data_IF_620114450550
#
_entry.id   IF_620114450550
#
_cell.length_a   1.000
_cell.length_b   1.000
_cell.length_c   1.000
_cell.angle_alpha   90.00
_cell.angle_beta   90.00
_cell.angle_gamma   90.00
#
_symmetry.space_group_name_H-M   'P 1'
#
loop_
_entity.id
_entity.type
_entity.pdbx_description
1 polymer ?
#
# COMPACT_ATOMS: atom_id res chain seq x y z
N UNK A 1 17.41 -44.43 -36.56
CA UNK A 1 17.37 -44.00 -37.80
C UNK A 1 16.69 -42.41 -37.63
N UNK A 2 18.65 -41.51 -37.60
CA UNK A 2 19.29 -40.89 -38.85
C UNK A 2 17.81 -40.16 -39.53
N UNK A 3 18.20 -38.68 -39.04
CA UNK A 3 19.54 -38.06 -40.05
C UNK A 3 19.81 -36.45 -39.21
N UNK A 4 21.10 -36.26 -38.61
CA UNK A 4 21.19 -34.82 -38.23
C UNK A 4 21.08 -33.91 -39.84
N UNK A 5 21.18 -32.64 -39.74
CA UNK A 5 21.81 -31.70 -40.70
C UNK A 5 22.14 -30.32 -40.23
N UNK A 6 23.22 -30.21 -39.71
CA UNK A 6 24.13 -28.72 -39.56
C UNK A 6 23.87 -28.00 -40.81
N UNK A 7 23.92 -26.46 -40.63
CA UNK A 7 24.54 -26.09 -42.01
C UNK A 7 25.15 -24.35 -40.79
N UNK A 8 26.02 -24.33 -40.81
CA UNK A 8 26.83 -23.02 -40.27
C UNK A 8 26.56 -22.25 -41.42
N UNK A 9 26.31 -20.96 -41.01
CA UNK A 9 26.91 -19.70 -42.24
C UNK A 9 27.10 -18.15 -41.13
N UNK A 10 28.35 -18.15 -41.15
CA UNK A 10 29.35 -16.85 -40.81
C UNK A 10 29.61 -15.85 -42.06
N UNK A 11 29.58 -14.51 -41.68
CA UNK A 11 29.94 -13.50 -42.72
C UNK A 11 28.81 -12.17 -42.69
N UNK A 12 29.19 -10.80 -42.58
CA UNK A 12 30.73 -10.24 -42.13
C UNK A 12 30.29 -8.85 -41.84
N UNK A 13 30.83 -8.32 -41.09
CA UNK A 13 31.26 -6.85 -40.70
C UNK A 13 31.30 -5.98 -42.19
N UNK A 14 30.58 -5.11 -42.28
CA UNK A 14 31.39 -3.85 -42.60
C UNK A 14 30.96 -2.35 -42.10
N UNK A 15 32.40 -1.82 -42.14
CA UNK A 15 31.96 -0.42 -41.93
C UNK A 15 31.92 0.32 -42.65
N UNK A 16 31.29 1.07 -42.46
CA UNK A 16 31.22 2.73 -43.50
C UNK A 16 31.42 3.80 -42.88
N UNK A 17 32.77 4.38 -42.81
CA UNK A 17 33.07 5.89 -42.12
C UNK A 17 32.84 6.36 -43.51
N UNK A 18 32.23 7.79 -43.58
CA UNK A 18 32.06 8.85 -44.20
C UNK A 18 31.89 10.22 -43.81
N UNK A 19 33.55 10.44 -43.76
CA UNK A 19 33.37 12.07 -43.13
C UNK A 19 33.29 13.13 -44.45
N UNK A 20 32.45 13.68 -44.31
CA UNK A 20 32.48 15.24 -45.33
C UNK A 20 32.89 16.47 -44.82
N UNK A 21 33.90 16.55 -44.66
CA UNK A 21 34.15 18.18 -44.54
C UNK A 21 33.80 18.73 -45.63
N UNK A 22 33.14 19.82 -44.82
CA UNK A 22 32.70 21.59 -46.02
C UNK A 22 33.34 22.29 -45.40
N UNK A 23 33.85 23.00 -46.38
CA UNK A 23 34.69 24.32 -46.10
C UNK A 23 33.81 25.74 -45.76
N UNK A 24 33.92 26.81 -44.96
CA UNK A 24 33.54 28.09 -45.35
C UNK A 24 33.53 28.82 -46.62
N UNK A 25 32.68 29.42 -46.96
CA UNK A 25 32.76 30.72 -47.37
C UNK A 25 31.64 31.59 -47.27
N UNK A 26 32.71 32.81 -46.93
CA UNK A 26 31.66 34.02 -46.04
C UNK A 26 31.09 34.73 -47.23
N UNK A 27 29.64 34.86 -47.17
CA UNK A 27 29.67 36.64 -47.29
C UNK A 27 28.56 37.32 -46.07
N UNK A 28 28.90 38.82 -46.29
CA UNK A 28 28.00 39.67 -45.77
C UNK A 28 26.91 40.68 -46.38
N UNK A 29 25.72 40.76 -44.78
CA UNK A 29 25.10 41.65 -44.48
C UNK A 29 23.80 41.75 -45.79
N UNK A 30 22.86 42.42 -45.28
CA UNK A 30 22.50 43.34 -44.21
C UNK A 30 21.45 43.34 -43.15
N UNK A 31 21.77 43.89 -41.80
CA UNK A 31 20.66 43.84 -40.73
C UNK A 31 18.83 44.09 -41.20
N UNK A 32 18.42 42.86 -40.60
CA UNK A 32 16.82 42.83 -40.50
C UNK A 32 16.56 43.03 -39.30
N UNK A 33 15.99 43.72 -38.95
CA UNK A 33 15.08 43.91 -37.23
C UNK A 33 14.17 43.11 -37.40
N UNK A 34 14.70 41.65 -36.90
CA UNK A 34 13.24 40.61 -36.95
C UNK A 34 13.36 40.53 -35.01
N UNK A 35 12.39 40.38 -34.91
CA UNK A 35 11.69 40.25 -33.61
C UNK A 35 11.94 39.00 -32.96
N UNK A 36 12.30 38.52 -32.42
CA UNK A 36 12.83 37.14 -31.92
C UNK A 36 11.58 37.35 -31.09
N UNK A 37 10.53 36.33 -31.66
CA UNK A 37 9.41 35.24 -30.73
C UNK A 37 10.43 34.69 -30.10
N UNK A 38 9.62 34.66 -28.52
CA UNK A 38 10.27 33.76 -27.26
C UNK A 38 9.96 32.58 -27.84
N UNK A 39 11.45 32.28 -27.64
CA UNK A 39 11.03 30.59 -27.29
C UNK A 39 10.49 30.51 -26.07
N UNK A 40 9.68 30.09 -25.61
CA UNK A 40 9.22 29.40 -24.26
C UNK A 40 10.01 28.44 -24.07
N UNK A 41 11.11 28.85 -22.83
CA UNK A 41 11.83 27.75 -22.16
C UNK A 41 10.20 27.01 -22.13
N UNK A 42 10.75 25.14 -22.49
CA UNK A 42 9.92 24.07 -22.49
C UNK A 42 10.57 23.89 -21.15
N UNK A 43 9.28 23.81 -20.42
CA UNK A 43 9.74 23.69 -18.51
C UNK A 43 10.39 22.36 -18.74
N UNK A 44 11.50 22.30 -17.70
CA UNK A 44 12.27 20.76 -17.58
C UNK A 44 11.29 20.11 -16.93
N UNK A 45 11.58 19.37 -17.77
CA UNK A 45 11.10 17.62 -17.22
C UNK A 45 12.19 16.55 -16.70
N UNK A 46 11.37 15.30 -15.67
CA UNK A 46 12.35 14.53 -15.50
C UNK A 46 11.47 13.24 -15.25
N UNK A 47 12.26 12.37 -15.81
CA UNK A 47 11.92 10.74 -16.33
C UNK A 47 11.61 10.41 -14.77
N UNK A 48 10.41 9.54 -14.25
CA UNK A 48 9.95 8.91 -13.20
C UNK A 48 10.15 7.34 -13.69
N UNK A 49 10.51 6.16 -13.44
CA UNK A 49 9.57 5.16 -13.37
C UNK A 49 8.86 4.37 -12.44
N UNK A 50 7.73 4.33 -12.43
CA UNK A 50 6.06 4.55 -11.63
C UNK A 50 6.72 2.67 -11.18
N UNK A 51 5.67 2.23 -10.40
CA UNK A 51 5.92 1.05 -9.42
C UNK A 51 4.92 -0.29 -10.83
N UNK A 52 4.97 0.23 -12.06
CA UNK A 52 4.33 -0.92 -13.13
C UNK A 52 5.42 -0.96 -14.20
N UNK A 53 6.62 0.18 -14.11
CA UNK A 53 7.87 -0.36 -14.86
C UNK A 53 7.65 1.01 -16.08
N UNK A 54 6.62 1.47 -16.08
CA UNK A 54 6.07 2.98 -17.09
C UNK A 54 7.17 4.05 -16.41
N UNK A 55 8.08 4.77 -17.98
CA UNK A 55 8.60 5.74 -17.65
C UNK A 55 7.91 6.94 -18.06
N UNK A 56 7.21 7.59 -16.97
CA UNK A 56 6.77 8.53 -16.72
C UNK A 56 7.31 10.26 -16.85
N UNK A 57 7.12 10.99 -17.99
CA UNK A 57 8.05 12.38 -17.84
C UNK A 57 7.05 13.19 -17.11
N UNK A 58 7.45 13.76 -15.79
CA UNK A 58 6.96 15.15 -14.88
C UNK A 58 7.90 16.53 -14.90
N UNK A 59 6.87 17.30 -14.98
CA UNK A 59 7.51 18.61 -14.45
C UNK A 59 9.08 18.51 -13.42
N UNK A 60 9.93 18.99 -13.76
CA UNK A 60 11.39 18.29 -12.58
C UNK A 60 11.02 19.58 -11.24
N UNK A 61 10.09 20.19 -11.23
CA UNK A 61 9.78 20.88 -9.93
C UNK A 61 8.26 20.57 -10.30
N UNK A 62 7.89 19.66 -9.19
CA UNK A 62 6.73 19.34 -8.93
C UNK A 62 6.20 20.10 -7.76
N UNK A 63 5.04 20.88 -8.17
CA UNK A 63 4.25 21.95 -7.25
C UNK A 63 3.00 20.95 -6.35
N UNK A 64 2.24 20.72 -7.53
CA UNK A 64 0.87 20.24 -6.98
C UNK A 64 0.65 18.79 -7.72
N UNK A 65 -0.51 17.85 -6.69
CA UNK A 65 -0.72 16.86 -7.18
C UNK A 65 -2.04 16.58 -6.75
N UNK A 66 -3.22 15.52 -7.89
CA UNK A 66 -3.82 15.02 -7.27
C UNK A 66 -3.47 13.39 -7.15
N UNK A 67 -4.65 13.17 -6.79
CA UNK A 67 -4.97 11.43 -6.33
C UNK A 67 -6.18 10.71 -6.85
N UNK A 68 -5.82 9.46 -7.41
CA UNK A 68 -6.95 8.53 -8.05
C UNK A 68 -6.77 7.31 -7.11
N UNK A 69 -8.21 6.66 -6.80
CA UNK A 69 -7.52 5.48 -5.73
C UNK A 69 -6.88 6.15 -4.55
N UNK A 70 -6.37 5.12 -4.38
CA UNK A 70 -6.02 5.21 -2.95
C UNK A 70 -4.54 5.97 -2.93
N UNK A 71 -4.38 6.85 -4.00
CA UNK A 71 -3.19 7.61 -4.14
C UNK A 71 -2.59 8.47 -3.13
N UNK A 72 -3.29 9.08 -2.21
CA UNK A 72 -3.03 10.18 -1.31
C UNK A 72 -2.49 9.80 -0.04
N UNK A 73 -2.63 7.86 0.16
CA UNK A 73 -2.13 7.07 1.15
C UNK A 73 0.00 7.65 0.86
N UNK A 74 0.16 6.80 -0.47
CA UNK A 74 1.57 6.77 -0.72
C UNK A 74 2.35 8.21 -0.66
N UNK A 75 1.08 9.26 -1.16
CA UNK A 75 1.94 10.55 -0.95
C UNK A 75 2.17 10.75 0.39
N UNK A 76 1.29 10.20 1.39
CA UNK A 76 1.14 10.83 2.81
C UNK A 76 2.87 9.81 3.17
N UNK A 77 3.25 8.73 2.61
CA UNK A 77 4.43 7.73 3.39
C UNK A 77 5.43 8.80 2.47
N UNK A 78 5.42 9.28 1.53
CA UNK A 78 6.36 9.89 0.59
C UNK A 78 6.45 11.14 1.26
N UNK A 79 5.64 11.82 2.45
CA UNK A 79 6.15 13.22 2.79
C UNK A 79 5.67 14.04 1.89
N UNK A 80 4.76 13.58 0.86
CA UNK A 80 4.48 14.92 -0.33
C UNK A 80 2.70 15.85 0.27
N UNK A 81 2.49 15.32 0.87
CA UNK A 81 0.76 15.82 1.74
C UNK A 81 0.54 17.28 1.37
N UNK A 82 1.63 17.85 1.55
CA UNK A 82 1.56 19.52 1.52
C UNK A 82 1.07 20.07 -0.36
N UNK A 83 1.81 19.06 -1.16
CA UNK A 83 1.28 19.48 -2.64
C UNK A 83 -0.28 18.97 -3.17
N UNK A 84 -0.83 18.22 -1.87
CA UNK A 84 -1.86 17.67 -2.39
C UNK A 84 -2.87 18.78 -2.87
N UNK A 85 -3.62 18.98 -4.72
CA UNK A 85 -4.71 19.91 -4.73
C UNK A 85 -5.56 18.67 -4.44
N UNK A 86 -6.27 17.95 -4.81
CA UNK A 86 -7.30 16.82 -5.23
C UNK A 86 -7.31 15.66 -4.17
N UNK A 87 -7.92 15.41 -3.94
CA UNK A 87 -7.97 13.91 -3.50
C UNK A 87 -9.17 13.14 -3.83
N UNK A 88 -9.32 11.43 -3.86
CA UNK A 88 -10.92 11.40 -3.83
C UNK A 88 -11.98 11.29 -2.82
N UNK A 89 -13.10 11.26 -3.24
CA UNK A 89 -13.88 11.86 -2.18
C UNK A 89 -13.63 10.96 -0.84
N UNK A 90 -13.65 9.64 -0.90
CA UNK A 90 -13.22 8.83 -0.09
C UNK A 90 -12.45 9.39 1.61
N UNK A 91 -11.57 10.24 0.94
CA UNK A 91 -10.41 10.81 1.86
C UNK A 91 -11.19 12.54 2.10
N UNK A 92 -12.20 12.65 1.94
CA UNK A 92 -12.65 13.87 2.83
C UNK A 92 -13.74 13.37 3.55
N UNK A 93 -13.98 12.05 3.76
CA UNK A 93 -14.44 11.67 4.92
C UNK A 93 -13.98 10.50 5.53
N UNK A 94 -12.70 10.79 6.49
CA UNK A 94 -12.00 9.96 7.47
C UNK A 94 -12.33 8.93 8.18
N UNK A 95 -12.23 7.79 8.54
CA UNK A 95 -12.48 6.54 9.17
C UNK A 95 -11.16 6.48 9.65
N UNK A 96 -11.49 6.35 11.21
CA UNK A 96 -10.38 5.36 12.11
C UNK A 96 -9.45 4.77 11.51
N UNK A 97 -10.57 3.55 10.50
CA UNK A 97 -9.08 2.64 9.51
C UNK A 97 -8.71 2.92 8.54
N UNK A 98 -8.61 4.51 8.30
CA UNK A 98 -7.42 4.97 7.42
C UNK A 98 -6.98 6.15 7.72
N UNK A 99 -5.89 5.32 8.68
CA UNK A 99 -5.13 6.69 9.81
C UNK A 99 -4.27 8.08 8.67
N UNK A 100 -4.12 8.10 7.57
CA UNK A 100 -3.67 8.55 6.88
C UNK A 100 -4.55 9.46 6.93
N UNK A 101 -5.86 9.28 6.56
CA UNK A 101 -6.95 10.24 5.84
C UNK A 101 -7.24 11.00 7.09
N UNK A 102 -7.22 10.28 8.88
CA UNK A 102 -7.10 10.71 9.67
C UNK A 102 -6.42 11.93 10.44
N UNK A 103 -4.94 11.79 9.77
CA UNK A 103 -3.99 12.62 10.13
C UNK A 103 -3.59 13.62 9.52
N UNK A 104 -4.29 13.24 7.92
CA UNK A 104 -4.38 15.05 7.71
C UNK A 104 -5.99 15.46 7.24
N UNK A 105 -7.11 15.15 8.36
CA UNK A 105 -8.72 15.09 7.96
C UNK A 105 -8.62 16.96 7.44
N UNK A 106 -8.14 17.74 8.79
CA UNK A 106 -8.43 19.43 8.23
C UNK A 106 -7.97 19.71 6.54
N UNK A 107 -7.07 19.13 6.31
CA UNK A 107 -6.20 19.30 4.64
C UNK A 107 -7.28 18.83 3.42
N UNK A 108 -7.34 17.15 3.97
CA UNK A 108 -8.37 16.41 2.54
C UNK A 108 -9.94 17.15 2.73
N UNK A 109 -10.17 17.54 3.76
CA UNK A 109 -11.85 17.90 4.00
C UNK A 109 -12.09 19.41 2.95
N UNK A 110 -11.02 20.02 2.79
CA UNK A 110 -11.07 21.55 1.69
C UNK A 110 -10.57 20.90 0.93
N UNK A 111 -10.66 19.76 0.30
CA UNK A 111 -9.82 19.56 -0.95
C UNK A 111 -10.72 18.98 -2.22
N UNK A 112 -11.42 19.38 -3.40
CA UNK A 112 -11.32 19.07 -4.42
C UNK A 112 -11.86 17.58 -4.68
N UNK A 113 -12.65 16.48 -5.03
CA UNK A 113 -12.67 15.20 -5.62
C UNK A 113 -12.19 15.06 -6.35
N UNK A 114 -11.62 14.11 -6.79
CA UNK A 114 -11.15 13.40 -8.09
C UNK A 114 -11.68 12.59 -8.54
N UNK A 115 -12.66 11.74 -7.76
CA UNK A 115 -13.62 10.50 -7.66
C UNK A 115 -14.87 11.02 -7.18
N UNK A 116 -16.06 10.28 -7.76
CA UNK A 116 -17.39 10.19 -7.27
C UNK A 116 -17.68 8.98 -6.73
N UNK A 117 -18.11 8.96 -5.24
CA UNK A 117 -18.15 7.46 -4.69
C UNK A 117 -17.23 6.91 -4.06
N UNK A 118 -17.46 6.39 -3.27
CA UNK A 118 -16.24 5.62 -1.79
C UNK A 118 -15.52 4.31 -2.17
N UNK A 119 -15.52 3.83 -3.42
CA UNK A 119 -14.97 2.62 -3.51
C UNK A 119 -13.67 2.19 -4.07
N UNK A 120 -12.73 2.01 -4.01
CA UNK A 120 -11.34 0.99 -4.96
C UNK A 120 -12.05 0.64 -6.01
N UNK A 121 -13.08 0.04 -6.37
CA UNK A 121 -13.94 -0.33 -7.45
C UNK A 121 -14.57 1.20 -8.60
N UNK A 122 -13.75 2.20 -8.16
CA UNK A 122 -14.55 3.38 -9.07
C UNK A 122 -14.43 3.06 -10.52
N UNK A 123 -15.16 3.27 -11.06
CA UNK A 123 -14.86 3.62 -11.77
C UNK A 123 -14.80 5.22 -12.75
N UNK A 124 -15.04 6.44 -11.98
CA UNK A 124 -15.42 7.23 -12.40
C UNK A 124 -14.46 8.26 -11.67
N UNK A 125 -12.97 8.05 -12.49
CA UNK A 125 -12.58 9.27 -12.13
C UNK A 125 -13.21 11.10 -12.53
N UNK A 126 -13.01 12.18 -12.30
CA UNK A 126 -13.75 13.00 -12.97
C UNK A 126 -12.50 13.77 -13.86
N UNK A 127 -12.44 13.57 -14.49
CA UNK A 127 -11.61 13.99 -15.26
C UNK A 127 -11.35 15.47 -16.02
N UNK A 128 -13.00 15.78 -15.99
CA UNK A 128 -13.26 17.45 -16.15
C UNK A 128 -12.61 18.11 -14.92
N UNK A 129 -12.84 17.50 -13.95
CA UNK A 129 -12.32 18.38 -13.02
C UNK A 129 -10.52 18.12 -12.99
N UNK A 130 -10.47 17.11 -13.16
CA UNK A 130 -8.71 16.69 -13.00
C UNK A 130 -7.81 18.22 -14.19
N UNK A 131 -8.61 17.70 -15.43
CA UNK A 131 -8.25 18.82 -16.59
C UNK A 131 -8.28 20.49 -16.15
N UNK A 132 -9.48 21.04 -14.86
CA UNK A 132 -9.51 22.00 -14.49
C UNK A 132 -8.71 22.67 -13.75
N UNK A 133 -8.60 21.46 -12.77
CA UNK A 133 -7.29 21.71 -11.50
C UNK A 133 -6.25 21.71 -12.39
N UNK A 134 -5.66 21.08 -13.22
CA UNK A 134 -4.01 20.68 -13.65
C UNK A 134 -3.39 20.42 -12.66
N UNK A 135 -3.49 19.88 -12.28
CA UNK A 135 -2.23 19.24 -11.24
C UNK A 135 -0.74 18.37 -12.27
N UNK A 136 0.45 19.17 -11.71
CA UNK A 136 1.67 18.86 -12.76
C UNK A 136 1.78 17.34 -12.28
N UNK A 137 0.99 16.46 -11.70
CA UNK A 137 0.99 14.59 -11.63
C UNK A 137 0.05 14.77 -10.93
N UNK A 138 -0.62 13.60 -11.44
CA UNK A 138 -1.26 12.20 -10.65
C UNK A 138 -0.78 11.19 -10.29
N UNK A 139 -0.85 10.83 -8.61
CA UNK A 139 -0.68 9.83 -8.44
C UNK A 139 -2.10 8.54 -8.19
N UNK A 140 -1.80 7.35 -8.95
CA UNK A 140 -2.93 6.68 -8.94
C UNK A 140 -2.34 4.75 -8.55
N UNK A 141 -3.38 4.32 -8.11
CA UNK A 141 -3.43 2.97 -7.28
C UNK A 141 -4.50 2.39 -7.92
N UNK A 142 -4.28 2.29 -9.63
CA UNK A 142 -5.03 1.87 -10.40
C UNK A 142 -4.64 0.83 -11.44
N UNK A 143 -4.97 -0.08 -12.03
CA UNK A 143 -3.75 -0.35 -12.81
C UNK A 143 -2.83 0.35 -13.94
N UNK A 144 -2.15 -0.37 -14.62
CA UNK A 144 -1.24 0.32 -15.89
C UNK A 144 -1.94 0.91 -16.63
N UNK A 145 -2.87 -0.44 -17.11
CA UNK A 145 -3.76 0.54 -18.43
C UNK A 145 -4.96 1.74 -18.20
N UNK A 146 -5.60 1.51 -16.74
CA UNK A 146 -5.91 2.75 -16.18
C UNK A 146 -4.94 3.84 -16.03
N UNK A 147 -3.98 3.55 -15.57
CA UNK A 147 -3.07 5.19 -15.30
C UNK A 147 -3.07 5.79 -16.94
N UNK A 148 -2.34 4.99 -17.78
CA UNK A 148 -2.36 4.86 -19.50
C UNK A 148 -3.23 5.59 -20.30
N UNK A 149 -4.33 4.86 -19.91
CA UNK A 149 -5.69 6.06 -20.10
C UNK A 149 -5.94 7.52 -19.59
N UNK A 150 -5.64 7.42 -18.44
CA UNK A 150 -6.33 8.69 -18.02
C UNK A 150 -5.09 9.71 -18.08
N UNK A 151 -3.99 9.10 -18.38
CA UNK A 151 -2.90 9.92 -19.13
C UNK A 151 -3.25 10.96 -20.32
N UNK A 152 -3.59 9.66 -20.93
CA UNK A 152 -4.11 10.26 -22.82
C UNK A 152 -5.22 11.09 -22.80
N UNK A 153 -5.79 10.57 -21.56
CA UNK A 153 -7.25 11.42 -21.83
C UNK A 153 -7.41 12.59 -21.30
N UNK A 154 -6.49 13.14 -20.07
CA UNK A 154 -6.63 14.38 -19.48
C UNK A 154 -5.00 15.28 -19.61
N UNK A 155 -4.40 14.67 -20.71
CA UNK A 155 -2.43 14.74 -21.26
C UNK A 155 -2.22 15.40 -19.19
N UNK A 156 -2.25 14.89 -18.75
CA UNK A 156 -1.48 14.69 -16.92
C UNK A 156 -0.75 13.50 -16.60
N UNK A 157 0.69 13.76 -16.21
CA UNK A 157 1.19 12.59 -16.11
C UNK A 157 0.84 12.08 -15.32
N UNK A 158 0.46 10.45 -15.37
CA UNK A 158 0.27 9.87 -14.08
C UNK A 158 1.42 8.66 -13.80
N UNK A 159 1.26 8.96 -12.59
CA UNK A 159 2.28 7.85 -11.90
C UNK A 159 1.65 6.34 -10.96
N UNK A 160 1.60 5.57 -11.45
CA UNK A 160 1.04 3.90 -10.74
C UNK A 160 1.81 3.63 -9.86
N UNK A 161 1.02 2.83 -8.95
CA UNK A 161 1.27 2.51 -7.73
C UNK A 161 0.76 1.48 -7.44
N UNK A 162 1.30 0.41 -6.99
CA UNK A 162 0.73 -1.33 -6.61
C UNK A 162 1.26 -1.31 -5.16
N UNK A 163 0.49 -2.58 -4.44
CA UNK A 163 0.60 -2.81 -2.89
C UNK A 163 -0.51 -3.68 -2.45
N UNK A 164 -0.90 -4.07 -2.73
CA UNK A 164 -2.42 -4.69 -2.47
C UNK A 164 -1.69 -5.73 -1.32
N UNK A 165 -2.59 -6.07 -0.41
CA UNK A 165 -2.30 -6.75 0.29
C UNK A 165 -0.61 -7.67 0.73
N UNK A 166 0.15 -6.34 0.87
CA UNK A 166 1.93 -6.15 0.84
C UNK A 166 2.23 -5.42 1.81
N UNK A 167 3.15 -6.05 2.54
CA UNK A 167 3.62 -5.01 3.82
C UNK A 167 4.92 -4.76 3.40
N UNK A 168 6.45 -5.57 3.09
CA UNK A 168 7.47 -5.37 2.92
C UNK A 168 7.73 -5.99 1.43
N UNK A 169 7.31 -5.63 0.59
CA UNK A 169 7.59 -5.64 -0.85
C UNK A 169 8.50 -5.25 -2.08
N UNK A 170 9.37 -5.21 -2.75
CA UNK A 170 9.52 -4.24 -3.67
C UNK A 170 8.40 -3.09 -4.80
N UNK A 171 7.35 -4.05 -4.72
CA UNK A 171 5.82 -3.46 -5.06
C UNK A 171 5.74 -1.63 -4.27
N UNK A 172 6.14 -2.72 -2.90
CA UNK A 172 5.79 -1.21 -1.47
C UNK A 172 6.56 -0.14 -1.90
N UNK A 173 8.18 -0.59 -1.58
CA UNK A 173 9.33 0.09 -1.94
C UNK A 173 9.24 1.04 -3.08
N UNK A 174 9.27 0.38 -4.12
CA UNK A 174 8.74 1.07 -5.51
C UNK A 174 7.90 2.32 -5.56
N UNK A 175 6.06 1.52 -5.10
CA UNK A 175 5.67 2.64 -5.23
C UNK A 175 5.63 4.16 -4.06
N UNK A 176 6.56 3.70 -2.74
CA UNK A 176 7.08 4.63 -1.80
C UNK A 176 8.02 5.42 -2.67
N UNK A 177 8.74 4.89 -3.23
CA UNK A 177 10.13 5.85 -4.21
C UNK A 177 9.88 6.77 -5.60
N UNK A 178 9.17 6.00 -5.86
CA UNK A 178 8.27 6.81 -7.26
C UNK A 178 7.62 8.17 -6.73
N UNK A 179 7.07 7.62 -6.19
CA UNK A 179 6.34 8.96 -5.41
C UNK A 179 6.87 9.86 -4.83
N UNK A 180 7.95 9.43 -4.27
CA UNK A 180 9.04 10.82 -3.39
C UNK A 180 9.75 11.11 -4.86
N UNK A 181 9.98 10.33 -5.57
CA UNK A 181 11.17 11.26 -7.14
C UNK A 181 9.90 12.03 -7.70
N UNK A 182 9.19 11.87 -8.54
CA UNK A 182 7.88 12.60 -8.67
C UNK A 182 7.90 13.59 -8.05
N UNK A 183 7.62 13.46 -6.63
CA UNK A 183 7.01 14.93 -5.36
C UNK A 183 8.34 15.53 -5.44
N UNK A 184 9.39 15.31 -5.18
CA UNK A 184 10.58 16.05 -4.92
C UNK A 184 10.62 16.16 -3.37
N UNK A 185 10.48 14.11 -2.97
CA UNK A 185 10.28 13.89 -1.80
C UNK A 185 11.38 13.06 -1.40
N UNK A 186 11.87 12.52 -2.58
CA UNK A 186 13.09 11.64 -2.46
C UNK A 186 14.12 10.73 -1.23
N UNK A 187 14.07 11.92 -0.27
CA UNK A 187 15.27 11.99 0.55
C UNK A 187 14.06 10.98 2.59
N UNK A 188 13.23 11.95 2.20
CA UNK A 188 12.09 10.95 2.95
C UNK A 188 11.50 9.76 2.81
N UNK A 189 11.03 9.67 1.46
CA UNK A 189 10.70 8.50 1.19
C UNK A 189 11.85 7.38 1.12
N UNK A 190 12.97 7.55 0.84
CA UNK A 190 13.78 7.05 0.93
C UNK A 190 14.12 6.08 2.36
N UNK A 191 14.35 7.27 3.60
CA UNK A 191 13.94 6.60 4.81
C UNK A 191 12.62 6.00 4.92
N UNK A 192 11.94 6.14 5.19
CA UNK A 192 10.72 5.42 5.16
C UNK A 192 10.98 3.92 4.78
N UNK A 193 11.52 3.70 3.33
CA UNK A 193 11.56 2.64 2.69
C UNK A 193 12.63 1.81 3.87
N UNK A 194 13.96 2.53 3.98
CA UNK A 194 15.12 2.01 4.92
C UNK A 194 14.46 1.42 6.04
N UNK A 195 13.06 2.18 6.63
CA UNK A 195 12.51 1.91 8.23
C UNK A 195 11.91 0.65 7.87
N UNK A 196 11.19 0.26 6.34
CA UNK A 196 10.11 -0.30 6.66
C UNK A 196 11.23 -2.01 6.24
N UNK A 197 12.49 -1.88 5.73
CA UNK A 197 13.47 -3.09 5.37
C UNK A 197 13.71 -3.30 6.75
N UNK A 198 14.52 -2.89 7.80
CA UNK A 198 14.66 -2.75 9.10
C UNK A 198 13.80 -3.66 9.73
N UNK A 199 12.85 -3.61 9.72
CA UNK A 199 11.07 -3.95 10.70
C UNK A 199 11.27 -5.13 9.85
N UNK A 200 11.04 -5.52 8.24
CA UNK A 200 10.96 -6.73 8.22
C UNK A 200 12.23 -7.27 8.36
N UNK A 201 13.72 -7.41 8.25
CA UNK A 201 14.35 -7.31 8.44
C UNK A 201 14.57 -8.35 10.12
N UNK A 202 13.97 -7.27 11.14
CA UNK A 202 13.68 -7.42 12.76
C UNK A 202 12.55 -8.80 13.02
N UNK A 203 11.74 -8.84 12.28
CA UNK A 203 10.55 -9.74 12.11
C UNK A 203 10.78 -11.15 12.25
N UNK A 204 11.61 -11.38 10.44
CA UNK A 204 11.95 -12.39 10.15
C UNK A 204 13.67 -12.56 11.01
N UNK A 205 14.10 -11.71 11.51
CA UNK A 205 15.04 -12.43 12.40
C UNK A 205 14.81 -12.93 13.90
N UNK A 206 13.85 -12.89 14.21
CA UNK A 206 12.76 -12.98 15.46
C UNK A 206 12.16 -14.55 15.34
N UNK A 207 11.70 -14.53 14.23
CA UNK A 207 10.70 -15.86 13.86
C UNK A 207 11.87 -17.04 13.12
N UNK A 208 12.70 -16.86 12.40
CA UNK A 208 13.60 -17.80 11.47
C UNK A 208 13.87 -19.08 12.30
N UNK A 209 13.57 -18.83 13.32
CA UNK A 209 14.58 -20.33 14.31
C UNK A 209 13.40 -21.25 14.69
N UNK A 210 12.18 -20.77 14.82
CA UNK A 210 11.00 -21.24 15.04
C UNK A 210 10.81 -22.72 14.40
N UNK A 211 10.73 -24.08 14.69
CA UNK A 211 10.22 -24.72 14.08
C UNK A 211 8.84 -24.94 13.86
N UNK A 212 8.31 -26.12 12.27
CA UNK A 212 7.09 -25.43 12.01
C UNK A 212 5.98 -26.35 13.28
N UNK A 213 6.67 -27.42 13.70
CA UNK A 213 5.80 -28.10 14.64
C UNK A 213 5.69 -27.21 16.13
N UNK A 214 6.52 -26.20 16.26
CA UNK A 214 6.17 -25.64 17.50
C UNK A 214 5.24 -24.42 17.61
N UNK A 215 4.91 -23.68 16.00
CA UNK A 215 3.91 -22.83 15.39
C UNK A 215 2.42 -23.07 16.06
N UNK A 216 2.03 -22.18 16.59
CA UNK A 216 0.83 -22.14 17.40
C UNK A 216 -0.14 -22.14 15.96
N UNK A 217 -1.05 -22.26 16.06
CA UNK A 217 -2.38 -22.18 15.17
C UNK A 217 -3.11 -20.90 15.06
N UNK A 218 -3.48 -20.01 14.32
CA UNK A 218 -3.80 -18.62 14.53
C UNK A 218 -5.04 -18.51 13.30
N UNK A 219 -6.04 -17.94 14.18
CA UNK A 219 -7.28 -17.87 13.51
C UNK A 219 -7.61 -16.25 13.20
N UNK A 220 -7.58 -15.60 12.20
CA UNK A 220 -7.87 -13.87 11.55
C UNK A 220 -9.13 -13.85 11.47
N UNK A 221 -10.06 -13.43 12.63
CA UNK A 221 -11.73 -12.86 12.22
C UNK A 221 -11.80 -11.91 12.15
N UNK A 222 -13.16 -12.00 11.79
CA UNK A 222 -14.25 -10.62 12.13
C UNK A 222 -13.74 -10.03 11.01
N UNK A 223 -13.24 -10.31 9.97
CA UNK A 223 -12.69 -9.32 8.72
C UNK A 223 -14.08 -9.65 7.59
N UNK A 224 -13.71 -8.14 6.81
CA UNK A 224 -14.98 -7.56 6.35
C UNK A 224 -14.57 -8.40 4.79
N UNK A 225 -15.93 -8.92 4.26
CA UNK A 225 -16.15 -9.45 3.31
C UNK A 225 -17.32 -9.48 2.35
N UNK A 226 -17.42 -8.23 1.26
CA UNK A 226 -18.46 -8.22 1.13
C UNK A 226 -19.18 -7.44 1.99
N UNK A 227 -18.80 -6.87 2.24
CA UNK A 227 -19.11 -6.04 3.62
C UNK A 227 -18.98 -6.31 5.16
N UNK A 228 -19.95 -5.86 6.28
CA UNK A 228 -18.70 -6.31 7.48
C UNK A 228 -19.71 -7.86 8.09
N UNK A 229 -18.43 -8.27 8.27
CA UNK A 229 -18.70 -9.53 9.04
C UNK A 229 -18.32 -10.45 10.61
N UNK A 230 -18.79 -11.14 11.22
CA UNK A 230 -18.82 -11.97 12.66
C UNK A 230 -17.76 -12.62 12.03
N UNK A 231 -17.44 -13.56 13.37
CA UNK A 231 -16.04 -14.63 13.08
C UNK A 231 -16.34 -15.35 11.66
N UNK A 232 -17.11 -15.66 11.09
CA UNK A 232 -17.11 -16.27 9.52
C UNK A 232 -16.21 -15.49 8.94
N UNK A 233 -15.99 -14.29 8.59
CA UNK A 233 -14.73 -13.24 7.65
C UNK A 233 -13.82 -13.83 8.28
N UNK A 234 -12.60 -13.66 7.29
CA UNK A 234 -11.34 -14.80 7.62
C UNK A 234 -10.39 -14.75 6.28
N UNK A 235 -9.06 -14.49 6.87
CA UNK A 235 -8.21 -14.04 5.32
C UNK A 235 -7.11 -15.19 5.07
N UNK A 236 -7.45 -15.57 4.12
CA UNK A 236 -6.23 -16.48 3.71
C UNK A 236 -4.94 -15.73 3.46
N UNK A 237 -3.93 -16.61 3.66
CA UNK A 237 -2.68 -15.96 3.36
C UNK A 237 -2.53 -14.14 3.55
N UNK A 238 -2.98 -14.50 5.08
CA UNK A 238 -2.67 -12.61 5.67
C UNK A 238 -1.64 -12.72 5.62
N UNK A 239 -1.26 -11.03 5.26
CA UNK A 239 0.28 -10.64 5.07
C UNK A 239 0.61 -10.44 6.96
N UNK A 240 0.29 -9.72 7.78
CA UNK A 240 1.38 -10.42 8.80
C UNK A 240 1.21 -11.54 9.38
N UNK A 241 0.74 -12.72 9.35
CA UNK A 241 0.68 -14.18 9.74
C UNK A 241 2.04 -14.32 8.53
N UNK A 242 2.08 -14.42 7.32
CA UNK A 242 3.03 -14.45 6.55
C UNK A 242 4.11 -13.99 6.87
N UNK A 243 4.36 -12.81 7.16
CA UNK A 243 5.82 -11.59 7.41
C UNK A 243 6.38 -12.75 8.52
N UNK A 244 5.67 -13.14 9.61
CA UNK A 244 6.16 -14.04 10.29
C UNK A 244 6.58 -15.62 10.55
N UNK A 245 6.23 -16.18 9.08
CA UNK A 245 5.67 -17.36 9.06
C UNK A 245 4.62 -18.21 10.16
N UNK A 246 3.70 -17.29 10.53
CA UNK A 246 3.02 -17.94 10.92
C UNK A 246 2.25 -18.97 10.42
N UNK A 247 1.46 -19.67 11.33
CA UNK A 247 0.42 -21.05 10.62
C UNK A 247 -0.97 -20.34 10.94
N UNK A 248 -1.63 -19.55 9.73
CA UNK A 248 -2.88 -19.24 9.83
C UNK A 248 -3.84 -20.71 9.02
N UNK A 249 -4.64 -20.96 9.71
CA UNK A 249 -5.78 -21.86 9.74
C UNK A 249 -6.10 -21.84 8.44
N UNK A 250 -7.13 -20.31 8.36
CA UNK A 250 -7.32 -19.98 6.94
C UNK A 250 -6.59 -20.53 5.41
N UNK A 251 -5.15 -20.46 5.61
CA UNK A 251 -4.43 -20.90 4.17
C UNK A 251 -4.82 -22.18 4.15
N UNK A 252 -5.32 -23.51 4.72
CA UNK A 252 -5.97 -24.50 3.94
C UNK A 252 -6.75 -24.68 3.21
N UNK A 253 -7.67 -23.52 3.01
CA UNK A 253 -8.60 -23.36 2.23
C UNK A 253 -8.05 -23.21 0.96
N UNK A 254 -6.79 -22.87 0.59
CA UNK A 254 -6.20 -22.87 -0.66
C UNK A 254 -6.45 -21.38 -1.46
N UNK A 255 -7.46 -20.70 -0.77
CA UNK A 255 -8.03 -19.21 -1.04
C UNK A 255 -6.41 -18.07 -0.68
N UNK A 256 -6.57 -16.81 -1.29
CA UNK A 256 -5.88 -15.57 -1.17
C UNK A 256 -5.96 -14.77 -1.04
N UNK A 257 -7.28 -14.59 0.30
CA UNK A 257 -7.96 -13.35 0.38
C UNK A 257 -8.74 -13.54 1.23
N UNK A 258 -9.76 -12.33 1.82
CA UNK A 258 -10.65 -12.39 2.16
C UNK A 258 -11.60 -13.53 1.85
N UNK A 259 -12.21 -14.43 2.96
CA UNK A 259 -12.96 -15.43 2.85
C UNK A 259 -14.21 -15.16 3.66
N UNK A 260 -15.41 -16.15 3.38
CA UNK A 260 -16.58 -15.89 4.14
C UNK A 260 -16.32 -17.65 4.56
N UNK A 261 -16.13 -18.36 5.75
CA UNK A 261 -16.42 -19.73 6.52
C UNK A 261 -17.48 -19.63 7.49
N UNK A 262 -17.93 -20.94 7.42
CA UNK A 262 -18.68 -21.43 8.36
C UNK A 262 -18.38 -21.86 10.08
N UNK A 263 -18.97 -21.62 10.88
CA UNK A 263 -18.97 -22.03 12.39
C UNK A 263 -18.32 -23.83 12.35
N UNK A 264 -18.82 -24.09 11.75
CA UNK A 264 -18.14 -25.92 11.79
C UNK A 264 -16.68 -25.80 11.13
N UNK A 265 -16.25 -25.01 10.54
CA UNK A 265 -14.92 -24.42 9.68
C UNK A 265 -14.02 -24.32 10.93
N UNK A 266 -14.22 -23.42 11.38
CA UNK A 266 -13.59 -23.04 12.62
C UNK A 266 -13.55 -23.98 13.52
N UNK A 267 -14.47 -24.79 14.04
CA UNK A 267 -14.57 -25.64 15.00
C UNK A 267 -14.23 -26.78 14.63
N UNK A 268 -13.86 -27.18 12.96
CA UNK A 268 -12.49 -28.11 12.86
C UNK A 268 -11.41 -27.68 13.11
N UNK A 269 -10.93 -26.43 12.92
CA UNK A 269 -9.56 -25.88 12.60
C UNK A 269 -9.37 -25.67 14.66
N UNK A 270 -9.90 -25.63 15.22
CA UNK A 270 -10.02 -24.90 16.42
C UNK A 270 -8.74 -24.58 17.18
N UNK A 271 -8.51 -23.25 16.49
CA UNK A 271 -7.39 -21.92 16.75
C UNK A 271 -7.15 -22.24 18.34
N UNK A 272 -5.38 -22.43 18.36
CA UNK A 272 -4.54 -21.98 19.87
C UNK A 272 -4.83 -20.36 19.78
N UNK A 273 -4.77 -19.73 18.60
CA UNK A 273 -4.91 -18.70 18.93
C UNK A 273 -5.84 -17.41 17.96
N UNK A 274 -6.78 -16.50 18.43
CA UNK A 274 -7.94 -15.91 17.31
C UNK A 274 -7.68 -14.45 17.60
N UNK A 275 -7.28 -13.49 16.42
CA UNK A 275 -7.12 -12.14 16.44
C UNK A 275 -8.26 -11.46 15.63
N UNK A 276 -8.94 -10.31 16.38
CA UNK A 276 -10.43 -10.66 15.46
C UNK A 276 -10.57 -9.11 15.56
N UNK A 277 -11.50 -8.54 14.57
CA UNK A 277 -10.96 -7.21 13.65
C UNK A 277 -11.72 -6.45 15.08
N UNK A 278 -11.22 -5.11 15.43
CA UNK A 278 -12.37 -4.56 16.74
C UNK A 278 -12.96 -3.30 15.91
N UNK A 279 -13.38 -3.31 14.94
CA UNK A 279 -14.66 -2.67 13.74
C UNK A 279 -15.61 -3.19 14.10
N UNK A 280 -15.32 -5.06 14.52
CA UNK A 280 -17.22 -5.55 13.99
C UNK A 280 -17.61 -6.22 15.16
N UNK A 281 -16.95 -5.50 16.27
CA UNK A 281 -17.36 -5.88 17.65
C UNK A 281 -18.67 -6.21 17.96
N UNK A 282 -20.05 -5.08 17.47
CA UNK A 282 -21.12 -5.32 18.16
C UNK A 282 -21.83 -6.88 17.27
N UNK A 283 -21.31 -6.86 15.86
CA UNK A 283 -21.60 -7.87 15.48
C UNK A 283 -21.07 -9.37 15.97
N UNK A 284 -19.50 -9.74 16.46
CA UNK A 284 -19.12 -10.65 17.52
C UNK A 284 -19.91 -10.70 18.56
N UNK A 285 -20.53 -9.76 19.32
CA UNK A 285 -21.22 -9.98 20.44
C UNK A 285 -22.33 -10.54 20.30
N UNK A 286 -23.04 -10.26 19.42
CA UNK A 286 -24.23 -10.96 18.79
C UNK A 286 -24.28 -12.65 18.39
N UNK A 287 -23.37 -12.77 17.58
CA UNK A 287 -23.29 -14.36 17.13
C UNK A 287 -22.70 -15.18 18.04
N UNK A 288 -21.55 -14.60 18.81
CA UNK A 288 -21.15 -15.23 20.37
C UNK A 288 -22.75 -15.32 21.39
N UNK A 289 -23.44 -14.48 21.63
CA UNK A 289 -24.99 -14.86 22.64
C UNK A 289 -25.62 -16.06 22.17
N UNK A 290 -25.42 -15.87 20.47
CA UNK A 290 -26.55 -16.89 19.54
C UNK A 290 -26.07 -18.44 20.03
N UNK A 291 -24.45 -17.93 19.69
CA UNK A 291 -23.73 -19.21 19.51
C UNK A 291 -22.75 -19.68 20.61
N UNK A 292 -23.54 -19.95 21.92
CA UNK A 292 -22.16 -19.10 23.10
C UNK A 292 -21.96 -20.73 23.58
N UNK A 293 -22.81 -21.59 23.50
CA UNK A 293 -22.19 -23.56 23.74
C UNK A 293 -21.15 -23.16 22.70
N UNK A 294 -20.95 -23.27 21.42
CA UNK A 294 -19.93 -23.61 19.85
C UNK A 294 -18.53 -22.66 20.64
N UNK A 295 -18.79 -21.61 20.64
CA UNK A 295 -17.59 -20.51 21.29
C UNK A 295 -16.91 -20.91 22.26
N UNK A 296 -17.79 -21.05 23.24
CA UNK A 296 -17.05 -21.66 24.73
C UNK A 296 -16.26 -22.84 24.68
N UNK A 297 -16.48 -24.33 23.42
CA UNK A 297 -16.36 -24.74 23.41
C UNK A 297 -14.59 -24.69 22.51
N UNK A 298 -14.68 -23.81 21.94
CA UNK A 298 -13.38 -23.79 20.89
C UNK A 298 -11.77 -23.46 22.17
N UNK A 299 -10.46 -24.05 21.75
CA UNK A 299 -9.94 -24.26 22.02
C UNK A 299 -9.17 -22.11 22.67
N UNK A 300 -9.29 -21.96 21.81
CA UNK A 300 -8.59 -20.26 21.94
C UNK A 300 -9.83 -19.86 23.25
N UNK A 301 -10.82 -19.55 22.81
CA UNK A 301 -12.02 -19.37 24.09
C UNK A 301 -11.73 -20.07 25.55
N UNK A 302 -11.80 -20.74 25.60
CA UNK A 302 -11.13 -21.82 26.97
C UNK A 302 -10.07 -21.16 27.69
N UNK A 303 -9.21 -21.28 26.63
CA UNK A 303 -7.58 -20.59 27.01
C UNK A 303 -7.08 -18.96 27.75
N UNK A 304 -8.38 -18.56 26.55
CA UNK A 304 -8.86 -16.64 26.78
C UNK A 304 -7.44 -16.27 26.09
N UNK A 305 -7.18 -16.90 24.72
CA UNK A 305 -6.69 -16.32 23.66
C UNK A 305 -7.10 -15.57 22.04
N UNK A 306 -7.91 -14.75 22.92
CA UNK A 306 -8.72 -13.97 21.95
C UNK A 306 -8.00 -12.62 22.02
N UNK A 307 -7.86 -11.93 21.34
CA UNK A 307 -7.48 -10.66 21.36
C UNK A 307 -8.21 -9.69 19.77
N UNK A 308 -7.99 -8.15 20.02
CA UNK A 308 -8.73 -7.44 19.13
C UNK A 308 -7.54 -6.63 18.46
N UNK A 309 -7.76 -6.14 17.21
CA UNK A 309 -6.62 -5.49 17.11
C UNK A 309 -7.21 -4.80 15.41
N UNK A 310 -6.89 -3.78 14.99
CA UNK A 310 -7.41 -2.90 13.28
C UNK A 310 -7.13 -3.80 12.44
N UNK A 311 -8.34 -3.78 11.28
CA UNK A 311 -8.07 -4.47 9.76
C UNK A 311 -7.14 -3.55 8.98
N UNK A 312 -6.21 -4.01 8.64
CA UNK A 312 -5.34 -3.06 7.95
C UNK A 312 -5.51 -2.74 6.38
N UNK A 313 -6.44 -4.20 5.85
CA UNK A 313 -7.40 -3.64 4.64
C UNK A 313 -8.38 -2.88 4.77
N UNK A 314 -8.56 -1.70 4.77
CA UNK A 314 -9.69 -1.15 4.27
C UNK A 314 -9.60 -0.13 3.36
N UNK A 315 -10.10 -0.14 2.37
CA UNK A 315 -9.87 0.68 1.35
C UNK A 315 -8.48 0.49 0.90
N UNK A 316 -7.80 -0.72 0.42
CA UNK A 316 -6.45 -0.97 -0.03
C UNK A 316 -5.84 -1.03 1.18
N UNK A 317 -4.75 -1.14 1.29
CA UNK A 317 -3.56 -1.88 2.48
C UNK A 317 -3.00 -0.55 3.18
N UNK A 318 -3.18 -0.45 4.36
CA UNK A 318 -2.51 0.47 5.11
C UNK A 318 -1.61 -0.09 5.92
N UNK A 319 -0.17 0.30 4.94
CA UNK A 319 0.85 -0.54 5.81
C UNK A 319 1.19 -0.44 7.15
N UNK A 320 1.38 0.64 7.75
CA UNK A 320 1.24 0.96 9.04
C UNK A 320 0.70 0.21 9.97
N UNK A 321 -0.71 -0.06 9.59
CA UNK A 321 -1.37 -0.70 10.83
C UNK A 321 -1.02 -2.14 10.81
N UNK A 322 -0.78 -2.82 9.11
CA UNK A 322 -0.32 -3.69 9.20
C UNK A 322 1.07 -4.46 9.70
N UNK A 323 1.67 -3.57 10.00
CA UNK A 323 3.24 -3.39 10.59
C UNK A 323 2.88 -3.61 11.91
N UNK A 324 2.28 -2.95 12.53
CA UNK A 324 1.70 -3.04 13.81
C UNK A 324 0.91 -4.10 14.79
N UNK A 325 -0.32 -4.56 13.37
CA UNK A 325 -0.41 -5.78 13.48
C UNK A 325 0.82 -7.11 13.74
N UNK A 326 1.21 -6.79 12.36
CA UNK A 326 2.69 -8.10 13.00
C UNK A 326 3.04 -8.13 13.95
N UNK A 327 3.81 -6.85 14.49
CA UNK A 327 4.49 -7.06 16.15
C UNK A 327 3.20 -7.29 17.28
N UNK A 328 2.24 -7.03 16.97
CA UNK A 328 1.13 -7.35 17.71
C UNK A 328 1.02 -9.34 18.03
N UNK A 329 1.05 -9.46 17.01
CA UNK A 329 0.49 -11.01 16.98
C UNK A 329 2.09 -11.64 16.96
N UNK A 330 2.94 -11.37 16.63
CA UNK A 330 4.44 -11.75 17.11
C UNK A 330 5.01 -11.89 18.28
N UNK A 331 4.54 -10.52 19.20
CA UNK A 331 4.79 -10.59 20.76
C UNK A 331 3.39 -11.37 21.26
N UNK A 332 2.73 -11.62 20.64
CA UNK A 332 1.06 -12.63 21.57
C UNK A 332 1.67 -14.44 20.70
N UNK A 333 2.04 -15.08 20.02
CA UNK A 333 2.14 -15.77 19.92
C UNK A 333 3.35 -16.33 20.30
N UNK A 334 4.26 -15.21 20.07
CA UNK A 334 5.93 -15.52 20.50
C UNK A 334 6.46 -14.89 21.50
N UNK A 335 5.65 -14.83 22.61
CA UNK A 335 6.21 -13.64 23.62
C UNK A 335 7.81 -13.84 24.15
N UNK A 336 8.69 -14.94 23.90
CA UNK A 336 9.80 -14.88 24.39
C UNK A 336 10.66 -14.42 23.21
N UNK A 337 10.76 -14.50 21.87
CA UNK A 337 11.07 -13.65 20.93
C UNK A 337 10.87 -11.99 20.61
N UNK A 338 10.45 -11.49 21.17
CA UNK A 338 9.55 -10.23 21.28
C UNK A 338 9.60 -9.54 22.80
N UNK A 339 10.45 -9.99 23.15
CA UNK A 339 10.03 -9.75 25.19
C UNK A 339 11.28 -8.07 25.15
N UNK A 340 12.18 -8.43 24.97
CA UNK A 340 12.64 -6.64 23.91
C UNK A 340 11.89 -5.61 23.55
N UNK A 341 10.78 -5.69 23.01
CA UNK A 341 9.85 -4.92 22.10
C UNK A 341 8.83 -4.29 23.00
N UNK A 342 9.11 -2.92 23.43
CA UNK A 342 8.09 -2.03 23.68
C UNK A 342 6.83 -1.97 23.01
N UNK A 343 6.12 -2.62 22.64
CA UNK A 343 4.88 -2.23 21.57
C UNK A 343 4.17 -1.01 21.43
N UNK A 344 4.14 -0.02 22.84
CA UNK A 344 3.50 0.49 22.60
C UNK A 344 4.13 2.05 21.95
N UNK A 345 5.70 1.76 22.42
CA UNK A 345 7.01 2.60 21.64
C UNK A 345 6.97 2.52 19.96
N UNK A 346 6.96 1.36 19.90
CA UNK A 346 6.78 0.60 18.26
C UNK A 346 5.89 1.03 17.61
N UNK A 347 4.71 1.15 17.99
CA UNK A 347 3.81 1.56 17.15
C UNK A 347 3.51 3.00 17.00
N UNK A 348 4.05 3.77 18.07
CA UNK A 348 4.37 5.04 17.76
C UNK A 348 5.59 6.05 16.76
N UNK A 349 6.20 4.58 16.47
CA UNK A 349 7.40 4.45 15.60
C UNK A 349 6.70 4.06 14.33
N UNK A 350 6.28 3.68 14.48
CA UNK A 350 5.69 3.24 12.93
C UNK A 350 4.82 3.99 12.25
N UNK A 351 3.96 4.82 13.02
CA UNK A 351 2.70 6.00 12.50
C UNK A 351 3.44 6.71 12.43
N UNK A 352 4.56 7.11 13.13
CA UNK A 352 5.57 8.77 13.24
C UNK A 352 5.71 8.55 11.78
N UNK A 353 6.31 7.35 11.85
CA UNK A 353 7.16 7.09 10.47
C UNK A 353 6.73 7.14 9.21
N UNK A 354 5.79 6.80 9.09
CA UNK A 354 5.01 6.35 7.93
C UNK A 354 4.16 7.81 7.94
N UNK A 355 3.20 8.41 8.69
CA UNK A 355 2.21 8.91 8.89
C UNK A 355 2.89 10.67 9.11
N UNK A 356 3.65 10.73 9.62
CA UNK A 356 4.90 12.24 10.16
C UNK A 356 3.92 12.52 11.40
N UNK A 357 2.73 11.31 11.92
CA UNK A 357 2.24 11.97 13.65
C UNK A 357 2.13 10.51 14.02
N UNK A 358 2.18 10.79 15.36
CA UNK A 358 1.48 9.30 16.25
C UNK A 358 -0.05 9.45 16.30
N UNK A 359 -0.33 8.68 15.29
CA UNK A 359 -1.50 7.95 15.11
C UNK A 359 -2.33 7.06 16.58
N UNK A 360 -0.88 6.10 16.82
CA UNK A 360 -1.47 5.35 18.02
C UNK A 360 -2.34 5.57 18.71
N UNK A 361 -2.17 6.89 19.27
CA UNK A 361 -2.99 7.42 20.86
C UNK A 361 -4.31 7.57 19.93
N UNK A 362 -4.95 8.12 19.06
CA UNK A 362 -5.60 8.55 18.67
C UNK A 362 -6.83 6.96 18.54
N UNK A 363 -5.87 6.16 17.84
CA UNK A 363 -6.76 4.90 17.53
C UNK A 363 -7.25 3.90 19.27
N UNK A 364 -6.10 4.17 20.01
CA UNK A 364 -5.84 3.61 21.46
C UNK A 364 -7.26 4.21 22.12
N UNK A 365 -7.62 5.64 21.97
CA UNK A 365 -8.61 6.53 22.49
C UNK A 365 -9.79 5.92 22.36
N UNK A 366 -9.96 5.60 20.84
CA UNK A 366 -11.26 5.25 20.26
C UNK A 366 -11.71 3.80 20.03
N UNK A 367 -10.80 3.04 21.34
CA UNK A 367 -10.95 1.64 21.06
C UNK A 367 -10.97 0.55 20.40
N UNK A 368 -10.03 1.73 19.16
CA UNK A 368 -9.82 0.22 18.29
C UNK A 368 -8.37 0.05 18.22
N UNK A 369 -7.74 -0.52 19.65
CA UNK A 369 -6.36 -0.72 19.87
C UNK A 369 -5.96 -2.14 20.33
N UNK A 370 -4.63 -2.22 20.28
CA UNK A 370 -4.54 -3.83 20.36
C UNK A 370 -4.70 -4.70 21.93
N UNK A 371 -5.83 -5.18 22.04
CA UNK A 371 -6.24 -5.34 23.26
C UNK A 371 -6.41 -6.73 23.29
N UNK A 372 -6.31 -7.97 24.74
CA UNK A 372 -6.91 -9.01 24.65
C UNK A 372 -8.52 -8.61 24.88
N UNK A 373 -9.25 -9.89 24.60
CA UNK A 373 -10.39 -9.70 24.68
C UNK A 373 -11.09 -10.81 25.03
N UNK A 374 -12.66 -10.44 25.87
CA UNK A 374 -13.32 -11.54 26.78
C UNK A 374 -14.84 -11.17 26.42
N UNK A 375 -15.65 -12.74 26.10
CA UNK A 375 -17.00 -12.50 25.76
C UNK A 375 -17.32 -12.51 27.21
N UNK A 376 -17.69 -12.03 28.18
CA UNK A 376 -18.79 -12.31 29.11
C UNK A 376 -20.21 -12.55 29.05
#
# INVERSE_FOLDING_TARGET
MLKRVRVCGVIAVVVCLCACLFAFAGCSAPAGTGSSEGAQDAAATKTVVDAYGRSVEVPADVQTAATVGSGARFVVYAGGQDKLIAVTEMETEPALNRPYAVAYKDLFANLPATSNGNHLLETNVNEEQLMELAPDVIISSRSAEECDSLQADTGIPVIGITYQNQLFTDNVYTSITCVGEALGTQDHAQEVVSKLKEWDADLKARTADIPDADKPSVYVGAVNYKGAKSFTGTYANYAPLVELGAKNVADETGQKAAIDVDLEQIGNWDPDFMFLNAGNMDLMKTDYANNKAFFDDLKAFKEGHLYTQPFFNFNGTNIDTGICDTYFIGATIYPDKFADVDLDAKYSEIYTTLLGVDFYQTMKNAGMGFTTLSFS
#
